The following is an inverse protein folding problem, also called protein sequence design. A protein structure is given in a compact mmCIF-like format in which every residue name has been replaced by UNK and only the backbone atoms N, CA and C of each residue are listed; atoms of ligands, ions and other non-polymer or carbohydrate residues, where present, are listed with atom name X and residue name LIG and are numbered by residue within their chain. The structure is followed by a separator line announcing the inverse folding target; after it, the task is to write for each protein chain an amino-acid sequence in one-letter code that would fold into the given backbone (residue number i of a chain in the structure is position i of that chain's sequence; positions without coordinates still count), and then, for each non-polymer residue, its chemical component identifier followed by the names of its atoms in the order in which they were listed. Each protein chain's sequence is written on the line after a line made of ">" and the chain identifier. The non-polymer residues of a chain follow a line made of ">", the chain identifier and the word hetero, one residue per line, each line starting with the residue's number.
data_IF_967843351770
#
_entry.id   IF_967843351770
#
_cell.length_a   1.000
_cell.length_b   1.000
_cell.length_c   1.000
_cell.angle_alpha   90.00
_cell.angle_beta   90.00
_cell.angle_gamma   90.00
#
_symmetry.space_group_name_H-M   'P 1'
#
loop_
_entity.id
_entity.type
_entity.pdbx_description
1 polymer ?
#
# COMPACT_ATOMS: atom_id res chain seq x y z
N UNK A 1 38.08 -77.64 14.25
CA UNK A 1 38.45 -77.39 13.01
C UNK A 1 38.56 -76.02 12.57
N UNK A 2 39.70 -75.64 11.87
CA UNK A 2 39.80 -75.22 10.51
C UNK A 2 38.94 -73.86 9.95
N UNK A 3 38.63 -72.91 9.34
CA UNK A 3 40.19 -72.05 8.81
C UNK A 3 39.53 -70.97 8.30
N UNK A 4 40.29 -69.60 8.87
CA UNK A 4 41.10 -68.92 7.62
C UNK A 4 39.73 -68.38 6.81
N UNK A 5 39.79 -67.34 6.15
CA UNK A 5 39.99 -65.53 6.56
C UNK A 5 39.22 -64.85 5.36
N UNK A 6 39.92 -63.86 5.53
CA UNK A 6 39.26 -62.53 4.57
C UNK A 6 39.84 -62.48 2.96
N UNK A 7 39.18 -61.64 1.48
CA UNK A 7 40.08 -60.93 0.98
C UNK A 7 38.63 -60.50 0.52
N UNK A 8 39.05 -59.17 -0.35
CA UNK A 8 38.17 -57.98 -1.34
C UNK A 8 38.49 -58.65 -2.84
N UNK A 9 37.37 -58.72 -3.61
CA UNK A 9 38.17 -58.16 -4.92
C UNK A 9 36.59 -57.91 -5.73
N UNK A 10 37.26 -56.49 -6.04
CA UNK A 10 35.95 -55.61 -7.24
C UNK A 10 36.73 -56.49 -8.49
N UNK A 11 35.03 -56.59 -9.41
CA UNK A 11 35.54 -56.71 -11.00
C UNK A 11 34.12 -55.89 -11.57
N UNK A 12 34.32 -54.71 -12.08
CA UNK A 12 33.72 -54.19 -13.17
C UNK A 12 34.40 -54.38 -14.87
N UNK A 13 34.23 -54.30 -15.74
CA UNK A 13 32.53 -54.05 -16.98
C UNK A 13 32.01 -54.50 -17.82
N UNK A 14 31.43 -54.05 -18.71
CA UNK A 14 31.06 -53.53 -20.09
C UNK A 14 29.42 -52.95 -20.69
N UNK A 15 29.75 -51.70 -20.70
CA UNK A 15 29.13 -51.46 -22.10
C UNK A 15 27.15 -51.42 -22.32
N UNK A 16 26.47 -50.57 -22.35
CA UNK A 16 26.37 -50.12 -23.96
C UNK A 16 25.76 -48.67 -23.94
N UNK A 17 26.18 -48.13 -24.98
CA UNK A 17 26.40 -46.24 -25.33
C UNK A 17 25.17 -45.88 -26.02
N UNK A 18 24.64 -44.76 -25.62
CA UNK A 18 24.38 -44.10 -26.92
C UNK A 18 22.87 -43.40 -25.71
N UNK A 19 22.91 -41.96 -26.21
CA UNK A 19 22.89 -40.93 -26.64
C UNK A 19 22.70 -39.56 -26.17
N UNK A 20 23.31 -38.73 -25.82
CA UNK A 20 22.67 -37.21 -26.54
C UNK A 20 21.88 -36.65 -26.65
N UNK A 21 21.38 -35.70 -25.37
CA UNK A 21 20.50 -34.77 -25.92
C UNK A 21 20.86 -33.78 -24.74
N UNK A 22 22.13 -32.29 -25.24
CA UNK A 22 22.48 -30.95 -24.80
C UNK A 22 21.11 -30.80 -24.95
N UNK A 23 20.03 -30.22 -24.19
CA UNK A 23 19.16 -29.45 -24.00
C UNK A 23 19.27 -27.84 -22.70
N UNK A 24 19.89 -27.40 -23.27
CA UNK A 24 20.15 -25.97 -22.76
C UNK A 24 18.65 -25.45 -22.48
N UNK A 25 18.37 -25.77 -21.27
CA UNK A 25 17.65 -24.60 -20.37
C UNK A 25 17.92 -23.64 -19.97
N UNK A 26 18.12 -22.57 -20.54
CA UNK A 26 18.27 -21.09 -20.10
C UNK A 26 16.58 -20.80 -19.73
N UNK A 27 16.59 -21.22 -18.19
CA UNK A 27 15.40 -20.52 -17.86
C UNK A 27 15.64 -19.26 -17.53
N UNK A 28 15.24 -18.41 -18.45
CA UNK A 28 15.88 -16.92 -17.85
C UNK A 28 15.21 -16.95 -16.50
N UNK A 29 16.00 -16.28 -15.68
CA UNK A 29 15.72 -15.62 -14.64
C UNK A 29 15.32 -14.21 -14.98
N UNK A 30 13.55 -14.09 -15.10
CA UNK A 30 12.92 -13.08 -15.05
C UNK A 30 12.97 -12.59 -13.41
N UNK A 31 13.84 -11.37 -12.92
CA UNK A 31 13.94 -10.70 -11.86
C UNK A 31 12.49 -10.21 -12.38
N UNK A 32 11.10 -10.73 -11.32
CA UNK A 32 9.86 -10.09 -11.44
C UNK A 32 10.41 -9.06 -10.86
N UNK A 33 10.13 -7.93 -12.38
CA UNK A 33 9.68 -6.40 -11.91
C UNK A 33 8.89 -6.32 -10.79
N UNK A 34 8.77 -5.80 -9.77
CA UNK A 34 7.87 -5.61 -8.90
C UNK A 34 6.99 -4.27 -9.48
N UNK A 35 5.89 -4.80 -10.26
CA UNK A 35 4.84 -3.93 -10.90
C UNK A 35 3.66 -3.76 -9.37
N UNK A 36 3.96 -2.47 -9.02
CA UNK A 36 3.07 -1.59 -8.19
C UNK A 36 1.47 -1.14 -8.75
N UNK A 37 0.70 -1.87 -7.86
CA UNK A 37 -0.81 -1.40 -8.65
C UNK A 37 -1.11 0.19 -8.71
N UNK A 38 -0.07 1.12 -8.06
CA UNK A 38 -0.64 2.15 -8.15
C UNK A 38 0.38 3.15 -8.38
N UNK A 39 1.49 2.48 -9.18
CA UNK A 39 2.70 3.58 -9.77
C UNK A 39 2.34 3.87 -11.33
N UNK A 40 1.51 3.32 -11.60
CA UNK A 40 1.52 3.85 -13.20
C UNK A 40 1.04 5.34 -13.55
N UNK A 41 1.15 5.87 -13.52
CA UNK A 41 0.66 7.26 -14.19
C UNK A 41 -0.63 7.34 -14.93
N UNK A 42 -1.66 7.57 -14.70
CA UNK A 42 -3.60 7.43 -15.23
C UNK A 42 -3.46 7.50 -16.54
N UNK A 43 -3.85 6.77 -17.79
CA UNK A 43 -4.05 7.34 -19.15
C UNK A 43 -4.06 9.09 -19.62
N UNK A 44 -5.26 8.96 -18.77
CA UNK A 44 -5.88 10.71 -18.98
C UNK A 44 -4.91 11.58 -18.36
N UNK A 45 -4.30 11.21 -17.49
CA UNK A 45 -2.94 12.61 -16.28
C UNK A 45 -1.81 12.28 -16.36
N UNK A 46 -1.05 11.73 -17.36
CA UNK A 46 0.45 10.65 -17.87
C UNK A 46 1.44 12.14 -16.51
N UNK A 47 0.94 13.47 -16.52
CA UNK A 47 2.09 13.98 -15.61
C UNK A 47 1.82 13.40 -13.83
N UNK A 48 0.91 13.09 -13.64
CA UNK A 48 0.59 12.52 -12.10
C UNK A 48 0.75 11.45 -11.81
N UNK A 49 1.24 10.83 -10.66
CA UNK A 49 0.92 9.56 -10.32
C UNK A 49 -0.61 9.54 -9.90
N UNK A 50 -1.27 7.75 -10.15
CA UNK A 50 -2.48 7.63 -9.61
C UNK A 50 -2.22 7.50 -8.19
N UNK A 51 -1.40 7.43 -7.18
CA UNK A 51 -1.95 8.08 -5.79
C UNK A 51 -2.20 9.21 -5.47
N UNK A 52 -1.10 10.04 -6.30
CA UNK A 52 -1.47 12.00 -6.56
C UNK A 52 -2.86 12.69 -7.08
N UNK A 53 -3.43 11.53 -8.20
CA UNK A 53 -4.57 12.32 -8.88
C UNK A 53 -5.95 11.59 -7.55
N UNK A 54 -5.63 10.53 -6.81
CA UNK A 54 -6.78 10.12 -5.57
C UNK A 54 -6.45 11.16 -4.35
N UNK A 55 -5.24 11.76 -4.02
CA UNK A 55 -4.90 13.11 -2.93
C UNK A 55 -6.16 14.18 -3.68
N UNK A 56 -5.30 14.51 -5.19
CA UNK A 56 -6.08 15.47 -5.49
C UNK A 56 -7.34 15.31 -5.65
N UNK A 57 -8.64 14.07 -5.99
CA UNK A 57 -9.81 14.43 -6.10
C UNK A 57 -10.62 14.55 -5.36
N UNK A 58 -9.73 13.61 -3.73
CA UNK A 58 -9.98 13.49 -2.87
C UNK A 58 -10.19 15.26 -1.44
N UNK A 59 -9.39 15.61 -1.30
CA UNK A 59 -8.62 16.81 -1.11
C UNK A 59 -8.97 18.30 -1.36
N UNK A 60 -8.92 18.46 -3.17
CA UNK A 60 -8.52 19.95 -3.57
C UNK A 60 -10.05 20.69 -3.28
N UNK A 61 -11.03 19.91 -2.74
CA UNK A 61 -11.94 21.38 -2.06
C UNK A 61 -11.98 21.21 -0.51
N UNK A 62 -10.62 20.61 0.20
CA UNK A 62 -10.55 20.66 1.60
C UNK A 62 -9.04 21.30 1.68
N UNK A 63 -8.05 21.38 1.92
CA UNK A 63 -6.80 22.09 1.86
C UNK A 63 -6.97 22.99 0.12
N UNK A 64 -5.83 24.22 0.71
CA UNK A 64 -5.22 25.02 -0.71
C UNK A 64 -4.63 24.44 -1.04
N UNK A 65 -4.50 24.53 -2.82
CA UNK A 65 -3.78 24.08 -3.65
C UNK A 65 -2.11 24.01 -3.57
N UNK A 66 -1.45 24.87 -2.73
CA UNK A 66 -0.39 24.65 -2.01
C UNK A 66 -0.31 23.43 -1.10
N UNK A 67 -0.69 23.57 -0.20
CA UNK A 67 -0.88 22.21 0.93
C UNK A 67 -1.08 21.34 0.11
N UNK A 68 -1.88 20.95 -0.72
CA UNK A 68 -2.53 19.90 -1.89
C UNK A 68 -0.71 19.48 -2.44
N UNK A 69 -0.57 20.32 -3.22
CA UNK A 69 1.05 20.20 -3.91
C UNK A 69 2.39 19.43 -3.17
N UNK A 70 2.27 19.88 -1.70
CA UNK A 70 3.03 18.82 -1.10
C UNK A 70 2.34 17.65 -0.32
N UNK A 71 1.38 18.07 -0.43
CA UNK A 71 0.82 16.45 -0.18
C UNK A 71 1.09 15.30 -0.96
N UNK A 72 0.56 16.23 -1.84
CA UNK A 72 0.91 14.78 -3.29
C UNK A 72 2.18 15.06 -3.79
N UNK A 73 3.16 15.74 -3.45
CA UNK A 73 5.17 15.09 -4.43
C UNK A 73 5.14 14.50 -2.33
N UNK A 74 4.69 14.65 -1.32
CA UNK A 74 5.07 13.92 -0.27
C UNK A 74 4.45 12.62 -0.50
N UNK A 75 3.34 11.80 -1.17
CA UNK A 75 3.53 10.83 -0.91
C UNK A 75 3.76 10.25 -2.39
N UNK A 76 4.36 10.90 -3.41
CA UNK A 76 5.03 10.36 -4.61
C UNK A 76 6.59 10.21 -3.66
N UNK A 77 7.20 10.80 -3.11
CA UNK A 77 8.29 10.91 -2.94
C UNK A 77 8.50 9.65 -1.26
N UNK A 78 7.41 8.81 -1.07
CA UNK A 78 7.37 8.03 0.30
C UNK A 78 8.63 7.27 0.47
N UNK A 79 9.69 7.15 0.76
CA UNK A 79 10.49 5.70 1.19
C UNK A 79 9.66 5.34 1.97
N UNK A 80 10.17 3.96 1.34
CA UNK A 80 10.11 2.68 1.70
C UNK A 80 8.56 2.12 1.25
N UNK A 81 7.86 2.55 0.39
CA UNK A 81 6.47 2.55 -0.34
C UNK A 81 6.31 1.18 -0.87
N UNK A 82 7.06 1.11 -1.95
CA UNK A 82 7.23 -0.29 -2.60
C UNK A 82 7.40 -1.61 -1.66
N UNK A 83 7.89 -1.33 -0.57
CA UNK A 83 7.79 -2.56 0.08
C UNK A 83 6.15 -2.69 1.54
N UNK A 84 5.21 -1.70 1.29
CA UNK A 84 4.12 -1.51 2.00
C UNK A 84 3.47 -2.77 1.32
N UNK A 85 2.40 -3.28 2.51
CA UNK A 85 1.51 -4.55 2.39
C UNK A 85 1.86 -5.61 1.32
N UNK A 86 2.97 -5.83 1.12
CA UNK A 86 3.53 -7.28 0.27
C UNK A 86 3.55 -8.40 1.40
N UNK A 87 3.54 -9.66 1.14
CA UNK A 87 3.24 -11.08 1.98
C UNK A 87 4.15 -11.07 3.46
N UNK A 88 4.96 -10.40 3.41
CA UNK A 88 6.07 -10.56 5.16
C UNK A 88 5.82 -9.05 5.44
N UNK A 89 5.10 -8.30 5.09
CA UNK A 89 5.48 -6.66 5.67
C UNK A 89 3.74 -6.34 6.22
N UNK A 90 2.67 -7.07 6.09
CA UNK A 90 1.67 -6.49 6.91
C UNK A 90 1.87 -5.71 8.08
N UNK A 91 2.36 -6.25 9.14
CA UNK A 91 2.81 -6.11 10.27
C UNK A 91 3.61 -4.54 10.43
N UNK A 92 4.59 -4.78 9.35
CA UNK A 92 5.62 -3.07 9.21
C UNK A 92 4.81 -2.60 8.56
N UNK A 93 3.61 -2.68 7.45
CA UNK A 93 3.11 -1.83 7.33
C UNK A 93 2.13 -0.71 8.14
N UNK A 94 1.33 -1.76 8.61
CA UNK A 94 0.60 -0.76 9.74
C UNK A 94 1.69 0.09 10.57
N UNK A 95 2.61 -0.57 11.30
CA UNK A 95 3.47 0.18 11.95
C UNK A 95 4.14 0.90 11.28
N UNK A 96 4.22 1.58 9.94
CA UNK A 96 4.26 2.54 9.37
C UNK A 96 3.22 3.53 9.46
N UNK A 97 2.16 3.18 9.22
CA UNK A 97 0.75 4.49 9.09
C UNK A 97 0.66 4.81 10.18
N UNK A 98 0.93 3.62 11.67
CA UNK A 98 0.68 4.51 12.95
C UNK A 98 2.05 5.62 13.16
N UNK A 99 3.75 5.52 12.32
CA UNK A 99 4.58 5.92 13.27
C UNK A 99 4.29 7.35 12.19
N UNK A 100 3.92 7.82 11.23
CA UNK A 100 3.95 8.51 10.22
C UNK A 100 2.82 9.61 10.66
N UNK A 101 1.48 8.66 11.27
CA UNK A 101 0.24 9.52 12.35
C UNK A 101 1.03 10.10 13.26
N UNK A 102 1.64 9.49 14.05
CA UNK A 102 2.52 9.90 15.57
C UNK A 102 3.63 11.14 15.09
N UNK A 103 4.43 11.10 13.69
CA UNK A 103 4.90 12.29 13.24
C UNK A 103 4.02 13.63 12.91
N UNK A 104 2.94 13.44 12.50
CA UNK A 104 2.16 14.20 11.65
C UNK A 104 1.39 14.82 13.25
N UNK A 105 1.40 14.06 14.02
CA UNK A 105 0.84 14.68 15.37
C UNK A 105 1.96 15.06 16.26
N UNK A 106 3.02 15.23 16.13
CA UNK A 106 3.84 15.68 16.92
C UNK A 106 4.48 17.41 15.76
N UNK A 107 4.27 17.06 15.02
CA UNK A 107 5.16 18.29 14.37
C UNK A 107 3.67 19.51 14.22
N UNK A 108 2.44 19.08 14.50
CA UNK A 108 1.34 19.80 14.12
C UNK A 108 0.93 20.83 15.33
N UNK A 109 2.33 20.53 16.46
CA UNK A 109 1.95 21.35 17.77
C UNK A 109 2.33 22.93 17.28
N UNK A 110 2.63 23.15 16.19
CA UNK A 110 3.31 24.72 16.11
C UNK A 110 2.92 25.27 15.08
N UNK A 111 1.23 24.32 13.94
CA UNK A 111 1.18 24.43 12.75
C UNK A 111 0.35 25.62 12.37
N UNK A 112 -0.15 26.49 13.52
CA UNK A 112 -0.83 27.33 13.51
C UNK A 112 0.32 28.57 13.15
N UNK A 113 1.03 28.77 13.84
CA UNK A 113 1.72 30.00 13.54
C UNK A 113 3.38 29.48 12.90
N UNK A 114 3.63 28.12 12.84
CA UNK A 114 4.88 28.08 12.09
C UNK A 114 5.21 27.63 10.97
N UNK A 115 5.25 28.36 9.80
CA UNK A 115 5.59 27.17 8.73
C UNK A 115 6.29 25.96 8.21
N UNK A 116 7.70 25.82 9.14
CA UNK A 116 7.92 24.81 9.26
C UNK A 116 7.36 23.67 10.05
N UNK A 117 6.63 23.88 11.13
CA UNK A 117 5.87 22.92 11.65
C UNK A 117 4.66 22.31 10.27
N UNK A 118 3.63 23.37 9.70
CA UNK A 118 2.89 22.88 8.96
C UNK A 118 3.75 21.89 7.43
N UNK A 119 4.64 22.27 6.89
CA UNK A 119 5.31 21.76 5.90
C UNK A 119 5.59 20.21 6.38
N UNK A 120 6.33 20.24 7.82
CA UNK A 120 6.49 18.85 8.21
C UNK A 120 5.34 17.79 8.44
N UNK A 121 3.98 18.93 9.64
CA UNK A 121 2.75 17.92 8.97
C UNK A 121 2.11 17.46 7.76
N UNK A 122 2.75 18.05 6.69
CA UNK A 122 1.81 17.73 5.28
C UNK A 122 2.39 16.87 4.90
N UNK A 123 3.87 16.94 4.94
CA UNK A 123 4.46 16.19 4.46
C UNK A 123 4.34 14.73 4.84
N UNK A 124 4.27 13.97 6.16
CA UNK A 124 3.97 13.29 6.80
C UNK A 124 2.58 12.55 6.98
N UNK A 125 1.86 13.81 6.54
CA UNK A 125 0.44 13.27 6.01
C UNK A 125 0.26 12.76 4.85
N UNK A 126 0.90 13.55 3.68
CA UNK A 126 1.06 12.95 2.12
C UNK A 126 1.81 11.67 2.44
N UNK A 127 3.14 11.20 2.98
CA UNK A 127 3.45 9.55 3.05
C UNK A 127 2.92 8.70 3.87
N UNK A 128 1.98 9.13 4.83
CA UNK A 128 0.81 8.40 5.52
C UNK A 128 -0.17 7.77 4.44
N UNK A 129 -0.72 8.65 3.81
CA UNK A 129 -1.71 8.62 2.73
C UNK A 129 -1.46 7.09 1.80
N UNK A 130 -0.03 7.32 1.11
CA UNK A 130 0.51 6.36 0.26
C UNK A 130 0.49 4.98 0.63
N UNK A 131 0.97 4.84 2.15
CA UNK A 131 0.55 3.38 2.89
C UNK A 131 -0.95 3.21 3.00
N UNK A 132 -1.78 4.00 3.20
CA UNK A 132 -3.28 3.55 2.72
C UNK A 132 -4.18 3.61 2.11
N UNK A 133 -3.55 4.18 1.06
CA UNK A 133 -3.91 3.95 -0.97
C UNK A 133 -2.94 2.47 -1.16
N UNK A 134 -1.92 2.38 -0.58
CA UNK A 134 -1.61 1.28 -1.31
C UNK A 134 -1.92 -0.34 -0.54
N UNK A 135 -2.48 0.21 0.74
CA UNK A 135 -3.66 -1.30 1.24
C UNK A 135 -4.96 -1.70 0.14
N UNK A 136 -5.21 -0.88 0.09
CA UNK A 136 -6.65 -1.19 -1.20
C UNK A 136 -6.04 -1.58 -2.33
N UNK A 137 -4.78 -1.67 -3.29
CA UNK A 137 -4.36 -1.76 -4.49
C UNK A 137 -3.18 -3.23 -3.97
N UNK A 138 -2.39 -3.51 -3.13
CA UNK A 138 -1.54 -4.23 -2.58
C UNK A 138 -1.95 -5.56 -1.55
N UNK A 139 -2.84 -4.82 -0.70
CA UNK A 139 -3.51 -6.09 -0.26
C UNK A 139 -5.13 -7.14 -0.84
N UNK A 140 -5.09 -8.25 -0.21
CA UNK A 140 -6.70 -9.17 -0.61
C UNK A 140 -7.80 -8.30 0.05
N UNK A 141 -7.58 -7.12 0.42
CA UNK A 141 -9.03 -6.59 0.99
C UNK A 141 -10.22 -6.61 0.37
N UNK A 142 -10.36 -6.13 -1.16
CA UNK A 142 -11.24 -6.01 -2.05
C UNK A 142 -11.51 -7.29 -2.05
N UNK A 143 -10.78 -8.13 -2.95
CA UNK A 143 -10.92 -9.79 -3.08
C UNK A 143 -11.74 -10.61 -2.02
N UNK A 144 -11.59 -10.37 -0.95
CA UNK A 144 -11.94 -10.72 0.50
C UNK A 144 -13.53 -10.06 0.48
N UNK A 145 -13.35 -9.03 0.78
CA UNK A 145 -15.19 -8.34 0.73
C UNK A 145 -16.06 -8.56 -0.61
N UNK A 146 -15.37 -8.56 -1.88
CA UNK A 146 -16.03 -9.34 -2.85
C UNK A 146 -16.17 -10.81 -2.41
N UNK A 147 -15.57 -11.91 -2.27
CA UNK A 147 -15.78 -13.24 -1.88
C UNK A 147 -16.79 -13.19 -1.13
N UNK A 148 -17.24 -12.08 0.00
CA UNK A 148 -18.02 -12.34 1.23
C UNK A 148 -19.24 -12.36 0.70
N UNK A 149 -18.91 -11.09 -0.24
CA UNK A 149 -20.73 -10.69 -0.72
C UNK A 149 -21.29 -11.41 -1.46
N UNK A 150 -20.01 -11.93 -2.29
CA UNK A 150 -20.70 -13.16 -3.58
C UNK A 150 -20.97 -14.21 -3.23
N UNK A 151 -20.59 -14.60 -2.06
CA UNK A 151 -21.19 -15.54 -1.59
C UNK A 151 -22.37 -15.85 -0.70
N UNK A 152 -22.55 -14.60 -0.11
CA UNK A 152 -24.29 -14.22 0.66
C UNK A 152 -24.90 -14.07 -0.52
N UNK A 153 -24.78 -13.20 -1.40
CA UNK A 153 -25.93 -12.97 -2.28
C UNK A 153 -25.59 -13.31 -3.73
N UNK A 154 -24.82 -13.81 -4.04
CA UNK A 154 -24.62 -14.10 -5.64
C UNK A 154 -23.51 -13.30 -6.51
N UNK A 155 -23.04 -13.86 -7.28
CA UNK A 155 -22.16 -13.22 -8.49
C UNK A 155 -22.21 -12.04 -8.58
N UNK A 156 -23.39 -11.59 -9.02
CA UNK A 156 -23.97 -10.29 -10.04
C UNK A 156 -25.12 -9.71 -9.10
N UNK A 157 -25.27 -9.97 -7.44
CA UNK A 157 -26.17 -9.45 -6.96
C UNK A 157 -25.94 -8.48 -5.75
N UNK A 158 -24.68 -7.73 -5.75
CA UNK A 158 -24.37 -7.26 -5.34
C UNK A 158 -23.01 -5.70 -5.73
N UNK A 159 -23.68 -4.26 -5.85
CA UNK A 159 -22.87 -3.15 -6.09
C UNK A 159 -21.86 -3.16 -5.32
N UNK A 160 -20.09 -3.12 -5.96
CA UNK A 160 -18.92 -3.65 -5.58
C UNK A 160 -18.73 -2.28 -4.78
N UNK A 161 -19.37 -0.98 -5.20
CA UNK A 161 -18.75 0.31 -4.97
C UNK A 161 -19.84 0.19 -3.42
N UNK A 162 -20.62 -0.52 -2.92
CA UNK A 162 -21.16 -0.77 -1.57
C UNK A 162 -20.22 -1.58 -0.52
N UNK A 163 -18.91 -1.98 -1.00
CA UNK A 163 -17.65 -2.59 -0.10
C UNK A 163 -17.80 -1.26 0.94
N UNK A 164 -17.34 -1.15 2.47
CA UNK A 164 -17.13 -0.38 3.36
C UNK A 164 -15.74 -0.10 3.31
N UNK A 165 -15.19 0.75 3.72
CA UNK A 165 -13.66 1.32 4.10
C UNK A 165 -13.25 -0.04 4.99
N UNK A 166 -11.74 -0.08 5.31
CA UNK A 166 -11.20 -0.98 6.21
C UNK A 166 -11.32 -0.20 7.83
N UNK A 167 -11.80 -0.86 8.82
CA UNK A 167 -11.44 -0.57 10.05
C UNK A 167 -10.30 -0.83 10.66
N UNK A 168 -9.33 0.06 10.61
CA UNK A 168 -8.05 0.18 11.11
C UNK A 168 -7.83 -0.77 12.16
N UNK A 169 -8.79 -0.54 13.39
CA UNK A 169 -8.55 -1.17 14.89
C UNK A 169 -8.84 -2.52 14.33
N UNK A 170 -9.89 -2.96 13.31
CA UNK A 170 -9.85 -4.22 13.73
C UNK A 170 -9.29 -5.47 13.02
N UNK A 171 -7.67 -4.59 12.03
CA UNK A 171 -7.14 -5.36 11.07
C UNK A 171 -6.16 -6.29 12.09
N UNK A 172 -5.49 -5.99 13.34
CA UNK A 172 -4.71 -6.77 14.15
C UNK A 172 -5.66 -7.98 14.47
N UNK A 173 -7.39 -7.96 14.87
CA UNK A 173 -7.90 -8.96 14.88
C UNK A 173 -7.95 -10.42 13.78
N UNK A 174 -8.06 -9.18 12.68
CA UNK A 174 -8.19 -10.38 11.16
C UNK A 174 -6.83 -11.14 10.82
N UNK A 175 -5.66 -10.71 11.46
CA UNK A 175 -4.32 -11.17 10.80
C UNK A 175 -3.82 -12.56 12.23
N UNK A 176 -5.35 -12.58 13.18
CA UNK A 176 -4.69 -13.59 13.98
C UNK A 176 -5.85 -14.96 13.81
N UNK A 177 -6.92 -14.61 13.14
CA UNK A 177 -8.20 -15.54 12.69
C UNK A 177 -8.09 -16.24 11.45
N UNK A 178 -6.78 -16.04 10.37
CA UNK A 178 -6.98 -16.29 8.90
C UNK A 178 -5.31 -17.33 9.40
N UNK A 179 -5.37 -18.08 8.33
CA UNK A 179 -3.86 -18.42 8.11
C UNK A 179 -4.06 -17.19 6.76
N UNK A 180 -2.50 -16.48 7.24
CA UNK A 180 -2.05 -16.02 6.22
C UNK A 180 -2.35 -16.19 4.63
N UNK A 181 -3.47 -15.16 4.23
CA UNK A 181 -4.44 -15.70 2.88
C UNK A 181 -2.75 -15.35 1.83
N UNK A 182 -3.55 -17.39 1.58
CA UNK A 182 -2.45 -17.21 0.71
C UNK A 182 -2.28 -16.72 -0.78
N UNK A 183 -0.65 -16.63 -1.47
CA UNK A 183 -0.43 -15.59 -2.44
C UNK A 183 -1.25 -16.04 -3.66
N UNK A 184 -1.68 -16.81 -3.98
CA UNK A 184 -2.55 -17.01 -5.36
C UNK A 184 -3.44 -15.95 -6.13
N UNK A 185 -3.92 -15.27 -5.75
CA UNK A 185 -4.27 -14.27 -6.11
C UNK A 185 -4.65 -12.38 -5.46
N UNK A 186 -3.56 -12.29 -5.25
CA UNK A 186 -3.87 -10.34 -5.51
C UNK A 186 -3.61 -10.06 -6.64
N UNK A 187 -5.33 -9.77 -7.13
CA UNK A 187 -5.29 -9.14 -8.62
C UNK A 187 -5.03 -7.39 -8.21
N UNK A 188 -3.46 -7.56 -8.73
CA UNK A 188 -3.05 -5.85 -8.70
C UNK A 188 -3.72 -5.38 -9.53
N UNK A 189 -3.92 -3.86 -8.63
CA UNK A 189 -5.27 -3.40 -9.44
C UNK A 189 -5.01 -2.66 -10.62
N UNK A 190 -3.44 -2.08 -11.11
CA UNK A 190 -3.56 -2.11 -12.70
C UNK A 190 -2.74 -3.33 -13.86
N UNK A 191 -3.04 -4.58 -12.95
CA UNK A 191 -2.96 -5.92 -14.24
C UNK A 191 -3.66 -6.54 -14.48
N UNK A 192 -3.56 -7.48 -15.99
CA UNK A 192 -4.60 -7.97 -15.88
C UNK A 192 -5.94 -9.00 -15.31
N UNK A 193 -5.29 -8.61 -14.19
CA UNK A 193 -6.45 -9.32 -13.17
C UNK A 193 -6.77 -8.44 -12.53
N UNK A 194 -6.35 -7.20 -12.38
CA UNK A 194 -6.93 -6.38 -11.67
C UNK A 194 -8.11 -5.19 -12.86
N UNK A 195 -8.12 -5.66 -14.06
CA UNK A 195 -9.22 -5.60 -15.23
C UNK A 195 -10.16 -6.49 -15.10
N UNK A 196 -10.23 -7.63 -14.01
CA UNK A 196 -11.12 -8.56 -14.36
C UNK A 196 -12.57 -7.81 -13.51
N UNK A 197 -13.92 -8.02 -14.15
CA UNK A 197 -15.00 -7.73 -13.90
C UNK A 197 -15.80 -8.31 -12.64
N UNK A 198 -15.74 -7.38 -11.73
CA UNK A 198 -17.25 -8.16 -10.18
C UNK A 198 -18.28 -6.98 -10.63
N UNK A 199 -19.06 -7.31 -10.80
CA UNK A 199 -20.60 -6.99 -11.37
C UNK A 199 -20.34 -5.96 -12.60
N UNK A 200 -20.84 -4.75 -11.90
CA UNK A 200 -19.99 -3.62 -13.15
C UNK A 200 -19.28 -2.93 -13.12
N UNK A 201 -18.24 -3.14 -12.11
CA UNK A 201 -16.82 -2.67 -11.90
C UNK A 201 -15.88 -3.46 -12.36
N UNK A 202 -14.56 -2.75 -11.98
CA UNK A 202 -13.41 -4.01 -12.18
C UNK A 202 -13.01 -3.51 -10.60
N UNK A 203 -11.93 -4.79 -10.17
CA UNK A 203 -11.12 -4.71 -9.09
C UNK A 203 -10.57 -3.66 -9.06
N UNK A 204 -10.13 -3.14 -9.93
CA UNK A 204 -9.60 -1.74 -9.88
C UNK A 204 -10.61 -0.76 -9.44
N UNK A 205 -10.97 -0.44 -10.04
CA UNK A 205 -12.33 0.85 -10.55
C UNK A 205 -12.78 0.76 -8.24
N UNK A 206 -12.94 -0.58 -8.17
CA UNK A 206 -13.16 -0.68 -6.87
C UNK A 206 -12.40 -0.18 -5.66
N UNK A 207 -10.87 -0.61 -5.99
CA UNK A 207 -9.53 -0.15 -5.42
C UNK A 207 -9.56 1.38 -5.19
N UNK A 208 -9.68 1.82 -6.31
CA UNK A 208 -9.08 3.30 -6.97
C UNK A 208 -10.72 3.54 -5.90
N UNK A 209 -11.77 3.59 -5.93
CA UNK A 209 -12.56 3.96 -4.78
C UNK A 209 -12.65 4.32 -3.48
N UNK A 210 -12.45 2.91 -3.12
CA UNK A 210 -11.81 2.83 -1.55
C UNK A 210 -11.09 3.15 -1.04
N UNK A 211 -9.37 3.31 -2.10
CA UNK A 211 -8.54 4.64 -1.51
C UNK A 211 -8.79 6.31 -1.75
N UNK A 212 -10.15 6.50 -2.68
CA UNK A 212 -10.43 7.87 -2.42
C UNK A 212 -10.75 8.13 -1.51
N UNK A 213 -12.15 7.18 -1.04
CA UNK A 213 -12.58 7.54 0.32
C UNK A 213 -11.86 7.08 1.36
N UNK A 214 -11.05 6.39 1.55
CA UNK A 214 -10.00 6.59 2.58
C UNK A 214 -9.63 7.31 2.53
N UNK A 215 -9.00 7.95 1.62
CA UNK A 215 -7.64 9.42 1.60
C UNK A 215 -8.53 10.77 1.98
N UNK A 216 -10.25 10.79 2.21
CA UNK A 216 -11.06 11.80 2.29
C UNK A 216 -11.03 12.01 3.96
N UNK A 217 -11.47 10.30 4.34
CA UNK A 217 -11.64 9.85 5.63
C UNK A 217 -10.27 9.96 6.96
N UNK A 218 -8.94 9.94 6.22
CA UNK A 218 -8.15 10.67 6.27
C UNK A 218 -7.79 11.54 7.05
N UNK A 219 -8.14 12.65 6.40
CA UNK A 219 -8.64 14.16 6.32
C UNK A 219 -9.48 14.05 8.13
N UNK A 220 -10.26 13.91 7.88
CA UNK A 220 -11.20 13.60 9.12
C UNK A 220 -10.58 13.07 10.49
N UNK A 221 -10.29 12.33 10.18
CA UNK A 221 -9.31 11.58 11.13
C UNK A 221 -8.19 12.40 11.55
N UNK A 222 -7.43 12.74 10.97
CA UNK A 222 -6.43 13.47 11.57
C UNK A 222 -6.91 15.14 12.40
N UNK A 223 -8.24 15.70 11.50
CA UNK A 223 -8.77 16.85 12.18
C UNK A 223 -9.63 16.37 13.35
N UNK A 224 -9.91 14.84 13.60
CA UNK A 224 -10.22 14.84 15.23
C UNK A 224 -9.44 14.48 15.85
N UNK A 225 -8.01 13.96 15.84
CA UNK A 225 -7.58 13.80 16.19
C UNK A 225 -6.27 14.71 16.97
N UNK A 226 -6.31 16.04 16.38
CA UNK A 226 -5.70 17.43 16.17
C UNK A 226 -6.86 18.26 17.50
N UNK A 227 -7.82 18.18 17.39
CA UNK A 227 -8.94 18.02 18.34
C UNK A 227 -9.03 17.90 19.91
N UNK A 228 -8.53 16.33 19.85
CA UNK A 228 -8.03 15.55 20.80
C UNK A 228 -6.88 15.79 21.69
N UNK A 229 -6.03 16.13 21.00
CA UNK A 229 -4.35 16.29 21.43
C UNK A 229 -4.31 17.96 21.50
N UNK A 230 -4.76 18.79 20.71
CA UNK A 230 -4.75 20.13 21.11
C UNK A 230 -6.18 21.52 21.31
N UNK A 231 -6.61 20.71 22.16
CA UNK A 231 -8.24 21.21 22.69
C UNK A 231 -8.45 22.57 22.59
N UNK A 232 -7.40 23.62 22.84
CA UNK A 232 -7.23 25.03 23.32
C UNK A 232 -6.81 25.50 21.71
N UNK A 233 -6.40 24.98 20.83
CA UNK A 233 -5.82 25.34 19.62
C UNK A 233 -6.03 24.74 18.20
N UNK A 234 -6.78 23.60 18.69
CA UNK A 234 -6.83 22.70 17.40
C UNK A 234 -7.67 23.59 16.25
N UNK A 235 -8.53 24.25 15.95
CA UNK A 235 -9.31 25.30 14.76
C UNK A 235 -7.85 26.01 14.21
N UNK A 236 -7.19 26.66 15.19
CA UNK A 236 -6.04 27.33 14.41
C UNK A 236 -5.50 26.52 13.81
N UNK A 237 -4.86 25.46 14.35
CA UNK A 237 -4.12 24.71 13.69
C UNK A 237 -4.47 24.19 12.30
N UNK A 238 -5.95 23.26 12.44
CA UNK A 238 -7.14 22.94 11.46
C UNK A 238 -6.63 24.09 10.22
N UNK A 239 -7.38 24.85 10.39
CA UNK A 239 -7.07 25.85 9.72
C UNK A 239 -5.93 26.42 9.03
N UNK A 240 -4.89 26.40 9.77
CA UNK A 240 -3.73 26.90 9.03
C UNK A 240 -2.95 25.84 7.91
N UNK A 241 -2.93 24.34 8.63
CA UNK A 241 -3.09 23.54 8.07
C UNK A 241 -4.01 23.36 6.20
N UNK A 242 -4.71 24.16 6.26
CA UNK A 242 -5.84 23.92 5.27
C UNK A 242 -5.37 25.41 4.21
N UNK A 243 -5.63 26.42 4.89
CA UNK A 243 -5.03 27.59 4.53
C UNK A 243 -4.03 28.57 4.54
N UNK A 244 -2.92 28.30 5.03
CA UNK A 244 -1.71 28.86 5.12
C UNK A 244 -0.79 28.74 4.33
N UNK A 245 -0.26 29.58 3.91
CA UNK A 245 0.80 29.31 3.28
C UNK A 245 2.00 28.10 3.81
N UNK A 246 2.80 26.94 3.01
CA UNK A 246 3.53 26.13 3.62
C UNK A 246 4.78 26.53 2.37
N UNK A 247 6.01 26.63 2.80
CA UNK A 247 7.32 26.49 2.26
C UNK A 247 7.15 25.49 1.00
N UNK A 248 7.94 25.86 0.18
CA UNK A 248 8.15 25.16 -1.01
C UNK A 248 9.26 23.78 -0.84
N UNK A 249 9.98 24.16 -0.25
CA UNK A 249 11.04 23.46 0.31
C UNK A 249 11.23 22.93 1.89
N UNK A 250 12.06 21.50 2.28
CA UNK A 250 12.30 21.55 3.79
C UNK A 250 12.63 22.63 4.20
N UNK A 251 12.75 22.99 5.50
CA UNK A 251 13.49 24.28 5.65
C UNK A 251 14.46 23.36 6.38
N UNK A 252 15.42 23.83 6.02
CA UNK A 252 16.84 23.50 7.15
C UNK A 252 16.68 23.35 8.47
N UNK A 253 17.04 22.57 9.52
CA UNK A 253 16.60 22.95 10.63
C UNK A 253 18.11 23.67 11.41
N UNK A 254 17.57 24.77 12.18
CA UNK A 254 19.07 25.09 12.51
C UNK A 254 19.28 24.18 13.60
N UNK A 255 20.93 23.74 13.47
CA UNK A 255 21.61 23.35 14.38
C UNK A 255 22.05 24.25 15.92
#
# INVERSE_FOLDING_TARGET
>A
MRKTGAIYTMHIPIRQVAAVSIGLLSLLATTAASSQAFDLKEKDHPEQSLHGNIINEALASTISAGSLKLVIQSCDQAEDADMLFNKASFKRSLAYIEREQKKVLNAAFEADSNPSARYRTLKHFGIMLRAVQDFYSNSNYVENEVAKRTNKLGVNRFDPYTIELVEWSKIPTLMQSEQPLSAAEIKKANSSEGQEKIGQATYYKVARELALRETARQWDVLATLLKNRYQGKSLTIITALKQASVPDKEPEELE
#
